data_IF_366896816971
#
_entry.id   IF_366896816971
#
_cell.length_a   1.000
_cell.length_b   1.000
_cell.length_c   1.000
_cell.angle_alpha   90.00
_cell.angle_beta   90.00
_cell.angle_gamma   90.00
#
_symmetry.space_group_name_H-M   'P 1'
#
loop_
_entity.id
_entity.type
_entity.pdbx_description
1 polymer ?
#
# COMPACT_ATOMS: atom_id res chain seq x y z
N UNK A 1 1.20 4.50 19.04
CA UNK A 1 2.14 4.39 17.63
C UNK A 1 1.89 3.82 16.63
N UNK A 2 1.80 4.85 15.34
CA UNK A 2 0.79 4.32 14.26
C UNK A 2 2.45 3.54 13.24
N UNK A 3 2.03 2.10 12.86
CA UNK A 3 2.46 1.41 11.97
C UNK A 3 1.29 1.74 10.46
N UNK A 4 1.88 2.19 9.74
CA UNK A 4 1.08 2.70 8.46
C UNK A 4 1.24 1.90 7.09
N UNK A 5 0.51 1.13 6.44
CA UNK A 5 0.77 0.62 5.22
C UNK A 5 0.07 1.09 3.88
N UNK A 6 0.79 1.58 2.94
CA UNK A 6 0.64 2.43 1.85
C UNK A 6 -0.10 1.51 0.53
N UNK A 7 -1.35 2.35 0.35
CA UNK A 7 -1.78 1.33 -0.81
C UNK A 7 -0.75 1.26 -2.31
N UNK A 8 -1.04 0.75 -2.84
CA UNK A 8 -0.59 1.11 -4.23
C UNK A 8 -0.36 2.24 -4.64
N UNK A 9 -1.30 2.90 -4.78
CA UNK A 9 -2.03 4.53 -5.98
C UNK A 9 -1.09 5.06 -4.49
N UNK A 10 -1.33 5.40 -3.26
CA UNK A 10 -1.20 6.31 -2.36
C UNK A 10 0.54 6.53 -2.74
N UNK A 11 1.10 4.71 -2.59
CA UNK A 11 2.81 4.72 -2.88
C UNK A 11 3.37 5.70 -4.19
N UNK A 12 2.73 5.11 -5.19
CA UNK A 12 2.69 6.17 -6.25
C UNK A 12 2.92 7.30 -6.73
N UNK A 13 1.54 7.67 -5.82
CA UNK A 13 1.50 9.22 -6.05
C UNK A 13 2.26 9.93 -4.88
N UNK A 14 2.85 9.32 -3.90
CA UNK A 14 3.92 9.93 -3.25
C UNK A 14 5.29 10.23 -3.79
N UNK A 15 5.72 8.80 -4.70
CA UNK A 15 6.75 8.82 -5.61
C UNK A 15 7.32 9.86 -6.44
N UNK A 16 5.76 10.57 -7.06
CA UNK A 16 5.64 10.89 -8.55
C UNK A 16 5.38 12.29 -8.17
N UNK A 17 5.10 12.70 -6.65
CA UNK A 17 5.10 13.99 -6.22
C UNK A 17 3.36 14.78 -6.62
N UNK A 18 2.39 13.52 -6.90
CA UNK A 18 1.68 13.72 -7.55
C UNK A 18 0.48 14.22 -6.03
N UNK A 19 -0.69 15.03 -6.55
CA UNK A 19 -1.58 16.31 -5.65
C UNK A 19 -2.93 15.43 -5.47
N UNK A 20 -3.03 14.31 -6.00
CA UNK A 20 -4.07 13.07 -5.61
C UNK A 20 -3.67 12.62 -4.08
N UNK A 21 -2.54 12.73 -3.59
CA UNK A 21 -1.96 12.48 -2.16
C UNK A 21 -2.41 13.25 -1.90
N UNK A 22 -3.03 13.18 -0.50
CA UNK A 22 -4.09 14.09 0.42
C UNK A 22 -3.02 14.90 1.04
N UNK A 23 -2.84 16.05 1.95
CA UNK A 23 -1.75 16.81 2.77
C UNK A 23 -1.77 15.84 3.47
N UNK A 24 -2.95 15.07 4.37
CA UNK A 24 -2.75 14.24 5.91
C UNK A 24 -1.86 12.98 5.38
N UNK A 25 -1.97 12.47 4.29
CA UNK A 25 -1.20 11.23 3.96
C UNK A 25 0.27 11.74 3.66
N UNK A 26 0.36 12.95 2.76
CA UNK A 26 1.65 13.31 2.60
C UNK A 26 2.95 13.76 4.06
N UNK A 27 1.99 14.30 4.78
CA UNK A 27 2.27 15.04 6.04
C UNK A 27 2.83 13.30 6.71
N UNK A 28 2.54 12.29 7.08
CA UNK A 28 2.18 10.95 7.83
C UNK A 28 3.83 10.32 6.99
N UNK A 29 3.20 10.51 5.78
CA UNK A 29 4.36 9.62 5.22
C UNK A 29 6.18 10.17 5.30
N UNK A 30 6.05 11.25 5.24
CA UNK A 30 6.80 12.22 5.09
C UNK A 30 7.82 12.35 6.58
N UNK A 31 6.95 12.12 7.88
CA UNK A 31 7.15 12.13 9.24
C UNK A 31 8.48 11.09 9.19
N UNK A 32 9.64 11.12 9.43
CA UNK A 32 10.21 10.08 9.77
C UNK A 32 10.32 9.40 10.71
N UNK A 33 9.35 9.78 11.82
CA UNK A 33 8.96 9.32 12.97
C UNK A 33 7.96 8.12 13.22
N UNK A 34 7.30 8.05 11.88
CA UNK A 34 6.49 7.20 11.40
C UNK A 34 7.44 6.06 10.53
N UNK A 35 7.18 4.73 11.09
CA UNK A 35 7.38 3.43 10.44
C UNK A 35 6.02 3.63 9.26
N UNK A 36 6.93 3.23 8.31
CA UNK A 36 5.66 3.39 6.89
C UNK A 36 6.23 2.06 5.81
N UNK A 37 5.38 1.36 5.18
CA UNK A 37 5.86 0.01 4.87
C UNK A 37 4.78 0.08 3.59
N UNK A 38 5.48 -0.33 2.40
CA UNK A 38 4.40 -0.85 1.29
C UNK A 38 4.61 -2.96 1.31
N UNK A 39 3.49 -3.19 0.42
CA UNK A 39 3.99 -4.74 0.42
C UNK A 39 4.37 -4.97 -0.68
N UNK A 40 5.41 -5.74 -0.94
CA UNK A 40 6.31 -6.71 -1.94
C UNK A 40 4.99 -6.86 -3.10
N UNK A 41 3.75 -7.42 -2.86
CA UNK A 41 2.17 -7.22 -3.29
C UNK A 41 2.22 -5.71 -4.82
N UNK A 42 2.23 -4.85 -3.99
CA UNK A 42 2.18 -3.51 -4.37
C UNK A 42 3.15 -3.09 -5.67
N UNK A 43 4.70 -3.77 -5.52
CA UNK A 43 5.38 -3.64 -6.87
C UNK A 43 5.00 -4.69 -7.53
N UNK A 44 4.61 -5.89 -7.08
CA UNK A 44 4.07 -7.11 -8.27
C UNK A 44 2.79 -6.37 -9.24
N UNK A 45 1.83 -5.71 -8.36
CA UNK A 45 0.77 -5.31 -9.00
C UNK A 45 1.27 -4.23 -10.39
N UNK A 46 2.30 -3.27 -9.56
CA UNK A 46 2.87 -2.69 -10.53
C UNK A 46 3.54 -3.18 -11.78
N UNK A 47 4.39 -4.39 -11.80
CA UNK A 47 4.91 -5.16 -12.34
C UNK A 47 3.88 -5.51 -13.93
N UNK A 48 2.77 -6.11 -13.15
CA UNK A 48 1.70 -6.51 -14.04
C UNK A 48 1.03 -5.47 -14.87
N UNK A 49 1.02 -4.32 -14.32
CA UNK A 49 -0.26 -3.06 -14.88
C UNK A 49 0.80 -2.48 -16.12
N UNK A 50 1.92 -2.54 -15.93
CA UNK A 50 3.43 -1.92 -17.06
C UNK A 50 3.05 -3.12 -17.48
N UNK A 51 3.22 -4.10 -17.25
CA UNK A 51 3.46 -5.34 -18.61
C UNK A 51 2.30 -5.23 -20.15
N UNK A 52 0.89 -4.78 -19.20
CA UNK A 52 0.07 -5.02 -19.42
C UNK A 52 -0.21 -3.19 -20.36
N UNK A 53 0.97 -2.42 -20.34
CA UNK A 53 0.70 -0.88 -20.79
C UNK A 53 -0.55 -0.41 -20.08
N UNK A 54 -1.47 -0.78 -19.20
CA UNK A 54 -2.16 -0.21 -18.27
C UNK A 54 -1.74 1.23 -17.45
N UNK A 55 0.09 1.29 -17.04
CA UNK A 55 0.21 2.17 -15.77
C UNK A 55 1.79 2.27 -16.66
N UNK A 56 2.24 3.54 -16.06
CA UNK A 56 3.67 3.89 -16.37
C UNK A 56 4.45 4.04 -15.27
N UNK A 57 5.73 4.14 -14.75
CA UNK A 57 6.19 4.16 -13.49
C UNK A 57 7.67 4.26 -13.78
N UNK A 58 8.39 5.58 -13.54
CA UNK A 58 9.95 5.55 -13.89
C UNK A 58 10.72 4.53 -13.27
N UNK A 59 11.80 3.86 -13.67
CA UNK A 59 12.60 2.84 -13.46
C UNK A 59 11.66 1.62 -12.93
N UNK A 60 10.26 1.46 -13.42
CA UNK A 60 8.91 0.27 -13.02
C UNK A 60 9.30 -0.59 -11.78
N UNK A 61 8.95 -2.04 -11.72
CA UNK A 61 8.71 -2.14 -10.42
C UNK A 61 10.18 -2.08 -9.55
N UNK A 62 11.49 -2.43 -10.17
CA UNK A 62 12.64 -1.98 -9.56
C UNK A 62 13.10 -0.66 -8.76
N UNK A 63 12.52 0.28 -9.95
CA UNK A 63 12.44 1.63 -9.53
C UNK A 63 11.44 2.17 -8.23
N UNK A 64 10.16 1.49 -7.90
CA UNK A 64 9.55 1.62 -7.17
C UNK A 64 10.03 1.22 -6.11
N UNK A 65 10.77 -0.02 -5.97
CA UNK A 65 11.56 -0.85 -4.46
C UNK A 65 12.48 0.45 -4.32
N UNK A 66 13.58 0.84 -5.18
CA UNK A 66 14.62 1.44 -4.98
C UNK A 66 13.98 2.91 -4.42
N UNK A 67 13.12 3.41 -4.75
CA UNK A 67 12.52 4.99 -4.34
C UNK A 67 11.56 4.55 -2.71
N UNK A 68 11.28 3.61 -2.47
CA UNK A 68 10.67 3.04 -0.96
C UNK A 68 11.95 2.84 -0.04
N UNK A 69 13.13 2.23 -0.51
CA UNK A 69 14.56 2.00 0.37
C UNK A 69 14.94 3.34 0.41
N UNK A 70 15.18 4.33 -0.64
CA UNK A 70 15.54 5.66 -0.50
C UNK A 70 14.49 6.45 0.62
N UNK A 71 13.70 6.69 0.25
CA UNK A 71 12.43 7.07 1.43
C UNK A 71 12.45 6.30 2.54
N UNK A 72 13.26 5.37 3.16
CA UNK A 72 13.01 5.02 4.54
C UNK A 72 11.60 4.37 4.67
N UNK A 73 10.83 3.27 3.94
CA UNK A 73 9.72 2.47 3.37
C UNK A 73 10.38 1.80 3.32
N UNK A 74 9.97 0.92 4.99
CA UNK A 74 10.12 -0.59 4.31
C UNK A 74 9.09 -1.83 3.42
N UNK A 75 9.92 -2.54 2.72
CA UNK A 75 9.38 -3.79 1.67
C UNK A 75 8.85 -4.28 2.83
N UNK A 76 7.47 -4.78 3.03
CA UNK A 76 7.01 -5.95 3.49
C UNK A 76 6.87 -7.40 2.80
N UNK A 77 7.20 -8.36 3.14
CA UNK A 77 6.88 -9.82 2.06
C UNK A 77 5.50 -10.25 2.36
N UNK A 78 5.08 -10.95 1.56
CA UNK A 78 3.76 -11.74 2.27
C UNK A 78 4.40 -12.66 2.92
N UNK A 79 3.23 -12.44 4.01
CA UNK A 79 3.74 -14.11 4.94
C UNK A 79 2.39 -14.71 5.24
N UNK A 80 2.42 -16.01 5.34
CA UNK A 80 1.41 -16.83 5.89
C UNK A 80 0.65 -16.25 6.67
N UNK A 81 0.84 -15.49 7.54
CA UNK A 81 0.17 -14.90 8.20
C UNK A 81 -1.22 -13.87 7.29
N UNK A 82 -0.43 -13.06 6.71
CA UNK A 82 -1.55 -12.45 6.00
C UNK A 82 -2.28 -12.87 4.72
N UNK A 83 -1.45 -13.94 4.57
CA UNK A 83 -2.74 -15.43 3.95
C UNK A 83 -3.98 -15.69 4.47
N UNK A 84 -4.13 -16.42 5.62
CA UNK A 84 -4.51 -16.78 7.10
C UNK A 84 -5.47 -15.62 6.53
N UNK A 85 -5.72 -14.16 7.04
CA UNK A 85 -6.18 -13.46 7.08
C UNK A 85 -6.81 -12.87 6.40
N UNK A 86 -6.43 -13.10 4.92
CA UNK A 86 -7.04 -12.81 3.67
C UNK A 86 -8.60 -13.80 3.56
N UNK A 87 -8.25 -15.26 3.59
CA UNK A 87 -9.48 -15.96 4.11
C UNK A 87 -10.20 -15.95 4.32
N UNK A 88 -10.28 -15.07 5.80
CA UNK A 88 -11.12 -14.84 6.80
C UNK A 88 -12.25 -13.33 6.46
N UNK A 89 -11.62 -13.00 5.19
CA UNK A 89 -11.82 -11.46 4.75
C UNK A 89 -12.82 -11.66 4.11
N UNK A 90 -14.22 -10.33 4.61
CA UNK A 90 -15.21 -11.03 3.55
C UNK A 90 -15.15 -10.69 2.46
N UNK A 91 -15.62 -10.89 1.53
CA UNK A 91 -15.94 -10.65 -0.18
C UNK A 91 -16.54 -9.11 -0.07
N UNK A 92 -16.59 -7.96 -0.21
CA UNK A 92 -16.60 -6.75 -0.42
C UNK A 92 -16.39 -5.96 -1.62
N UNK A 93 -14.71 -6.29 -1.58
CA UNK A 93 -14.02 -5.69 -2.64
C UNK A 93 -13.82 -7.04 -3.66
N UNK A 94 -13.91 -6.77 -4.80
CA UNK A 94 -13.22 -7.82 -5.76
C UNK A 94 -11.77 -7.62 -6.07
N UNK A 95 -10.86 -6.52 -6.14
CA UNK A 95 -9.31 -6.43 -6.33
C UNK A 95 -8.74 -7.53 -5.14
N UNK A 96 -7.98 -8.24 -5.84
CA UNK A 96 -7.36 -9.18 -5.12
C UNK A 96 -6.02 -8.36 -4.31
N UNK A 97 -5.41 -7.57 -5.02
CA UNK A 97 -4.31 -6.58 -4.64
C UNK A 97 -4.71 -5.81 -3.18
N UNK A 98 -5.72 -5.01 -3.28
CA UNK A 98 -6.68 -4.08 -2.31
C UNK A 98 -7.03 -5.44 -1.11
N UNK A 99 -7.32 -6.30 -1.66
CA UNK A 99 -7.77 -7.21 -0.65
C UNK A 99 -6.90 -7.96 0.06
N UNK A 100 -5.56 -8.42 -0.42
CA UNK A 100 -4.44 -8.46 0.58
C UNK A 100 -4.09 -7.25 1.27
N UNK A 101 -3.84 -6.35 0.73
CA UNK A 101 -3.32 -5.11 1.42
C UNK A 101 -4.27 -4.92 2.88
N UNK A 102 -5.36 -5.33 2.60
CA UNK A 102 -5.88 -5.01 4.02
C UNK A 102 -6.12 -6.22 5.05
N UNK A 103 -6.16 -7.47 4.48
CA UNK A 103 -5.32 -8.78 4.90
C UNK A 103 -4.20 -8.27 6.11
N UNK A 104 -3.22 -8.05 4.96
CA UNK A 104 -1.98 -7.42 5.79
C UNK A 104 -2.10 -6.37 6.81
N UNK A 105 -2.84 -5.44 6.46
CA UNK A 105 -2.61 -3.98 7.70
C UNK A 105 -3.75 -4.39 8.81
N UNK A 106 -4.74 -5.60 8.74
CA UNK A 106 -5.45 -6.11 9.69
C UNK A 106 -4.09 -7.18 10.50
N UNK A 107 -3.85 -8.13 9.88
CA UNK A 107 -3.09 -9.15 10.60
C UNK A 107 -1.45 -8.35 11.38
N UNK A 108 -0.83 -7.51 10.63
CA UNK A 108 0.05 -6.63 11.30
C UNK A 108 -0.39 -5.53 12.18
N UNK A 109 -1.32 -5.26 12.19
CA UNK A 109 -2.14 -3.84 13.21
C UNK A 109 -1.59 -2.46 12.66
N UNK A 110 -1.88 -2.77 11.52
CA UNK A 110 -1.26 -1.62 10.66
C UNK A 110 -2.62 -0.28 10.63
N UNK A 111 -2.15 0.77 10.49
CA UNK A 111 -3.05 2.19 9.19
C UNK A 111 -3.04 1.90 8.03
N UNK A 112 -4.02 1.82 7.21
CA UNK A 112 -3.98 1.62 5.63
C UNK A 112 -4.09 2.84 5.68
N UNK A 113 -3.28 3.74 4.58
CA UNK A 113 -3.18 5.24 3.98
C UNK A 113 -3.86 4.67 2.31
N UNK A 114 -4.89 5.34 2.03
CA UNK A 114 -5.73 4.98 1.13
C UNK A 114 -6.86 5.95 0.50
N UNK A 115 -7.34 5.67 -0.23
CA UNK A 115 -8.10 6.53 -1.42
C UNK A 115 -9.32 6.32 -1.40
N UNK A 116 -9.40 4.85 -1.27
CA UNK A 116 -10.18 3.70 -1.54
C UNK A 116 -11.80 3.90 -0.87
N UNK A 117 -12.58 4.50 -0.55
CA UNK A 117 -14.01 4.53 0.25
C UNK A 117 -14.35 3.07 0.46
N UNK A 118 -14.18 2.51 -0.77
CA UNK A 118 -14.86 0.98 -0.08
C UNK A 118 -14.00 0.26 1.09
N UNK A 119 -12.84 0.79 1.09
CA UNK A 119 -12.14 0.10 2.59
C UNK A 119 -13.00 0.10 3.85
N UNK A 120 -13.30 1.50 3.67
CA UNK A 120 -14.53 1.83 5.01
C UNK A 120 -15.81 0.51 5.57
N UNK A 121 -15.82 -0.33 5.24
CA UNK A 121 -16.59 -1.37 5.04
C UNK A 121 -15.97 -2.93 5.38
N UNK A 122 -14.78 -2.85 5.88
CA UNK A 122 -13.79 -3.56 6.46
C UNK A 122 -12.89 -2.86 7.88
N UNK A 123 -13.76 -4.11 8.83
CA UNK A 123 -12.80 -3.76 10.09
C UNK A 123 -11.18 -3.61 10.14
N UNK A 124 -10.75 -2.57 9.36
CA UNK A 124 -9.40 -1.89 9.29
C UNK A 124 -9.13 -0.36 9.85
N UNK A 125 -8.30 -0.13 10.34
CA UNK A 125 -7.91 1.52 10.57
C UNK A 125 -7.41 1.69 9.07
N UNK A 126 -7.97 2.81 9.00
CA UNK A 126 -7.25 3.44 7.68
C UNK A 126 -7.37 5.07 7.61
N UNK A 127 -6.67 5.58 6.82
CA UNK A 127 -6.86 7.26 6.56
C UNK A 127 -6.47 7.92 5.01
N UNK A 128 -7.16 9.14 5.32
CA UNK A 128 -6.61 9.81 3.84
C UNK A 128 -6.80 11.40 3.90
#
# INVERSE_FOLDING_TARGET
MGHYLLDTHAAIWFFNGNDALSNTANQIIRDISNPIYISIASAWELAIKIGLEKLDFDGKAAGFIRLAKANEITVLPVKTAHLTALESLPLIHRDPFDRLLIATAISEQMTLITADKNISRYDVHHIW
#
